data_IF_378146960382
#
_entry.id   IF_378146960382
#
_cell.length_a   1.000
_cell.length_b   1.000
_cell.length_c   1.000
_cell.angle_alpha   90.00
_cell.angle_beta   90.00
_cell.angle_gamma   90.00
#
_symmetry.space_group_name_H-M   'P 1'
#
loop_
_entity.id
_entity.type
_entity.pdbx_description
1 polymer ?
#
# COMPACT_ATOMS: atom_id res chain seq x y z
N UNK A 1 7.04 -14.79 -1.47
CA UNK A 1 8.40 -14.27 -1.07
C UNK A 1 8.88 -13.83 0.47
N UNK A 2 9.48 -14.05 1.44
CA UNK A 2 9.97 -13.32 2.73
C UNK A 2 9.51 -12.37 2.91
N UNK A 3 9.58 -11.71 2.15
CA UNK A 3 9.59 -10.27 2.22
C UNK A 3 7.74 -9.74 2.11
N UNK A 4 7.23 -10.00 1.14
CA UNK A 4 5.75 -10.06 0.93
C UNK A 4 5.02 -9.85 2.73
N UNK A 5 5.31 -11.24 2.80
CA UNK A 5 4.63 -11.86 4.68
C UNK A 5 5.08 -10.67 5.68
N UNK A 6 6.26 -10.30 5.76
CA UNK A 6 7.05 -9.59 6.58
C UNK A 6 6.02 -8.00 6.36
N UNK A 7 5.78 -7.64 5.42
CA UNK A 7 5.10 -6.37 5.19
C UNK A 7 3.57 -6.23 5.32
N UNK A 8 3.30 -7.48 4.90
CA UNK A 8 1.62 -7.82 5.36
C UNK A 8 1.76 -7.68 7.10
N UNK A 9 2.57 -8.40 7.29
CA UNK A 9 2.27 -8.53 8.98
C UNK A 9 2.19 -7.36 9.43
N UNK A 10 3.57 -6.31 9.63
CA UNK A 10 3.75 -4.96 9.73
C UNK A 10 2.55 -4.10 9.18
N UNK A 11 1.81 -4.19 8.43
CA UNK A 11 0.49 -3.52 7.60
C UNK A 11 -0.48 -3.80 8.62
N UNK A 12 -0.72 -5.27 9.50
CA UNK A 12 -1.95 -5.63 9.87
C UNK A 12 -1.11 -6.19 11.92
N UNK A 13 -0.37 -5.82 12.46
CA UNK A 13 0.11 -6.07 13.58
C UNK A 13 -0.67 -4.79 14.67
N UNK A 14 -0.87 -3.72 13.93
CA UNK A 14 -1.53 -2.56 14.98
C UNK A 14 -2.77 -2.14 13.32
N UNK A 15 -3.78 -2.80 15.13
CA UNK A 15 -4.65 -2.37 14.36
C UNK A 15 -5.53 -0.24 14.62
N UNK A 16 -6.29 -0.10 13.58
CA UNK A 16 -6.31 1.08 14.01
C UNK A 16 -7.10 1.94 15.22
N UNK A 17 -7.43 0.95 15.92
CA UNK A 17 -8.15 1.21 17.48
C UNK A 17 -7.44 0.89 18.57
N UNK A 18 -6.13 0.74 18.40
CA UNK A 18 -5.12 0.83 19.29
C UNK A 18 -3.80 1.53 18.69
N UNK A 19 -3.53 2.15 17.46
CA UNK A 19 -2.60 2.92 17.12
C UNK A 19 -2.45 3.69 18.19
N UNK A 20 -1.15 4.12 18.56
CA UNK A 20 -0.41 5.30 19.00
C UNK A 20 0.40 5.60 19.36
N UNK A 21 1.58 6.58 20.12
CA UNK A 21 2.55 6.70 20.03
C UNK A 21 4.00 5.41 20.41
N UNK A 22 3.46 4.74 20.99
CA UNK A 22 4.09 3.44 21.22
C UNK A 22 4.69 2.69 20.05
N UNK A 23 3.17 2.50 19.38
CA UNK A 23 3.61 1.37 17.96
C UNK A 23 3.86 2.10 17.13
N UNK A 24 3.47 3.15 17.03
CA UNK A 24 4.06 4.55 15.62
C UNK A 24 4.90 4.09 14.96
N UNK A 25 6.18 3.33 15.20
CA UNK A 25 7.65 2.94 14.86
C UNK A 25 6.98 1.49 13.67
N UNK A 26 6.02 1.21 13.95
CA UNK A 26 5.57 0.04 13.16
C UNK A 26 5.12 0.38 11.75
N UNK A 27 4.32 1.50 12.21
CA UNK A 27 3.97 2.05 10.59
C UNK A 27 4.97 2.73 9.66
N UNK A 28 6.15 3.35 10.65
CA UNK A 28 7.10 4.04 10.19
C UNK A 28 8.08 2.69 9.47
N UNK A 29 8.16 2.01 10.05
CA UNK A 29 9.03 0.67 9.49
C UNK A 29 8.14 0.23 7.98
N UNK A 30 7.18 -0.16 8.02
CA UNK A 30 6.62 -0.39 6.68
C UNK A 30 6.42 0.92 5.95
N UNK A 31 6.52 2.21 6.25
CA UNK A 31 6.55 3.08 5.29
C UNK A 31 7.78 2.80 4.54
N UNK A 32 8.92 2.94 5.13
CA UNK A 32 10.21 2.69 4.94
C UNK A 32 10.46 1.58 3.62
N UNK A 33 9.72 0.54 3.72
CA UNK A 33 9.93 -0.68 2.83
C UNK A 33 9.19 -0.04 1.67
N UNK A 34 8.30 1.34 1.56
CA UNK A 34 7.35 1.68 0.29
C UNK A 34 8.13 2.68 -0.15
N UNK A 35 8.79 3.65 0.57
CA UNK A 35 9.81 4.48 0.03
C UNK A 35 10.88 3.75 -0.73
N UNK A 36 11.35 2.55 -0.04
CA UNK A 36 12.50 2.38 -1.35
C UNK A 36 11.90 1.23 -2.46
N UNK A 37 10.66 1.24 -2.34
CA UNK A 37 10.29 0.46 -3.78
C UNK A 37 9.92 1.80 -4.47
N UNK A 38 9.15 2.51 -4.35
CA UNK A 38 9.30 4.51 -4.46
C UNK A 38 10.80 4.54 -5.49
N UNK A 39 11.67 4.61 -4.35
CA UNK A 39 12.94 4.89 -5.23
C UNK A 39 13.68 3.98 -6.04
N UNK A 40 13.43 2.69 -5.71
CA UNK A 40 13.61 1.68 -7.14
C UNK A 40 12.42 1.80 -8.25
N UNK A 41 11.13 2.62 -8.31
CA UNK A 41 10.42 3.00 -9.46
C UNK A 41 9.86 1.39 -9.50
N UNK A 42 10.05 0.47 -8.24
CA UNK A 42 9.27 -0.82 -8.34
C UNK A 42 7.59 -0.37 -7.12
N UNK A 43 6.90 0.60 -6.80
CA UNK A 43 5.88 0.60 -5.87
C UNK A 43 4.55 -0.21 -6.58
N UNK A 44 4.37 0.17 -7.77
CA UNK A 44 2.74 -0.50 -8.42
C UNK A 44 3.11 -2.03 -8.00
N UNK A 45 4.47 -2.44 -8.94
CA UNK A 45 4.77 -3.82 -8.92
C UNK A 45 4.32 -4.56 -7.42
N UNK A 46 4.94 -3.82 -6.61
CA UNK A 46 5.52 -4.19 -4.98
C UNK A 46 3.83 -4.50 -4.78
N UNK A 47 3.26 -3.46 -4.61
CA UNK A 47 1.47 -3.10 -4.30
C UNK A 47 0.44 -4.27 -4.61
N UNK A 48 0.74 -4.96 -6.17
CA UNK A 48 0.28 -5.62 -6.94
C UNK A 48 0.49 -7.05 -6.52
N UNK A 49 2.03 -7.14 -5.64
CA UNK A 49 2.39 -8.53 -5.18
C UNK A 49 1.65 -8.43 -3.94
N UNK A 50 1.35 -7.60 -2.95
CA UNK A 50 0.47 -7.52 -1.63
C UNK A 50 -0.75 -7.71 -1.78
N UNK A 51 -1.62 -7.02 -2.68
CA UNK A 51 -3.12 -6.87 -3.48
C UNK A 51 -3.48 -9.06 -3.55
N UNK A 52 -2.37 -9.46 -4.59
CA UNK A 52 -2.50 -10.91 -4.76
C UNK A 52 -1.84 -11.72 -3.43
N UNK A 53 -1.39 -11.26 -2.57
CA UNK A 53 -1.09 -11.96 -1.52
C UNK A 53 -2.55 -11.91 -0.32
N UNK A 54 -3.12 -11.02 -0.18
CA UNK A 54 -4.08 -10.57 0.56
C UNK A 54 -5.32 -11.36 0.10
N UNK A 55 -5.30 -11.54 -1.51
CA UNK A 55 -6.39 -12.36 -2.14
C UNK A 55 -6.47 -13.45 -2.01
N UNK A 56 -4.91 -14.27 -1.68
CA UNK A 56 -4.97 -15.74 -1.03
C UNK A 56 -4.75 -15.82 -0.07
N UNK A 57 -5.00 -15.51 0.82
CA UNK A 57 -4.81 -15.36 2.42
C UNK A 57 -6.07 -15.34 2.76
N UNK A 58 -7.18 -14.90 1.98
CA UNK A 58 -8.89 -14.74 2.61
C UNK A 58 -8.85 -13.83 2.73
N UNK A 59 -10.81 -13.77 3.38
CA UNK A 59 -11.33 -12.72 3.56
C UNK A 59 -11.57 -12.22 5.10
N UNK A 60 -10.13 -12.05 5.49
CA UNK A 60 -10.02 -11.18 6.96
C UNK A 60 -10.08 -10.17 6.75
N UNK A 61 -9.76 -8.84 7.54
CA UNK A 61 -9.65 -7.97 7.52
C UNK A 61 -8.53 -7.21 6.34
N UNK A 62 -8.85 -6.82 5.52
CA UNK A 62 -7.33 -6.59 4.34
C UNK A 62 -6.55 -5.70 5.05
N UNK A 63 -5.34 -5.79 5.24
CA UNK A 63 -4.23 -5.17 5.76
C UNK A 63 -3.92 -4.28 5.50
N UNK A 64 -4.09 -4.43 3.76
CA UNK A 64 -4.10 -3.03 3.00
C UNK A 64 -4.70 -1.90 3.45
N UNK A 65 -6.37 -2.31 3.25
CA UNK A 65 -6.94 -1.02 4.18
C UNK A 65 -7.32 -0.94 5.33
N UNK A 66 -6.47 -1.52 6.33
CA UNK A 66 -5.92 -1.36 7.40
C UNK A 66 -5.16 -0.11 7.64
N UNK A 67 -3.94 -0.21 6.70
CA UNK A 67 -3.07 0.41 6.38
C UNK A 67 -3.41 1.63 6.38
N UNK A 68 -4.08 1.44 4.92
CA UNK A 68 -4.66 3.02 4.45
C UNK A 68 -5.39 3.65 5.84
N UNK A 69 -5.84 3.35 6.64
CA UNK A 69 -6.53 4.03 8.04
C UNK A 69 -5.18 3.91 9.03
N UNK A 70 -4.37 3.68 9.01
CA UNK A 70 -3.09 3.66 10.05
C UNK A 70 -3.06 5.07 9.42
N UNK A 71 -2.39 5.39 8.19
CA UNK A 71 -2.06 6.43 7.69
C UNK A 71 -2.76 7.70 7.69
N UNK A 72 -4.09 7.57 7.95
CA UNK A 72 -4.96 8.49 8.74
C UNK A 72 -4.53 9.13 10.26
N UNK A 73 -3.86 7.97 10.82
CA UNK A 73 -3.41 8.47 12.49
C UNK A 73 -1.78 9.10 11.99
N UNK A 74 -1.07 8.32 11.20
CA UNK A 74 0.39 8.84 11.09
C UNK A 74 0.17 10.13 10.63
N UNK A 75 -0.47 10.71 9.88
CA UNK A 75 -0.72 12.00 9.08
C UNK A 75 -1.10 12.95 10.51
N UNK A 76 -1.79 13.01 11.31
CA UNK A 76 -2.40 13.44 12.24
C UNK A 76 -1.37 13.51 13.51
N UNK A 77 -0.47 12.55 13.33
CA UNK A 77 0.56 12.42 14.77
C UNK A 77 1.39 13.87 14.48
N UNK A 78 1.67 13.35 13.09
CA UNK A 78 3.22 14.31 12.77
C UNK A 78 3.18 15.57 12.24
N UNK A 79 1.88 16.24 12.05
CA UNK A 79 1.07 17.11 11.92
C UNK A 79 1.18 18.13 12.55
N UNK A 80 0.72 17.55 13.98
CA UNK A 80 0.36 18.25 15.56
C UNK A 80 1.29 18.02 16.48
N UNK A 81 2.88 17.50 15.87
CA UNK A 81 3.95 17.62 17.27
C UNK A 81 4.96 17.89 15.99
N UNK A 82 5.13 19.17 15.80
CA UNK A 82 6.11 20.18 15.01
C UNK A 82 7.68 19.75 15.24
N UNK A 83 8.04 18.49 16.42
CA UNK A 83 9.42 18.12 16.46
C UNK A 83 9.56 16.67 16.34
N UNK A 84 8.59 16.07 16.48
CA UNK A 84 8.63 14.41 16.33
C UNK A 84 9.24 14.16 14.34
N UNK A 85 8.68 14.85 13.67
CA UNK A 85 9.35 14.42 12.41
C UNK A 85 10.60 15.08 12.13
N UNK A 86 11.40 15.74 12.88
CA UNK A 86 12.94 16.20 13.19
C UNK A 86 13.16 14.38 13.43
N UNK A 87 13.25 13.74 14.51
CA UNK A 87 13.59 12.56 15.05
C UNK A 87 13.63 11.67 13.95
N UNK A 88 12.11 11.36 13.16
CA UNK A 88 11.97 10.62 12.31
C UNK A 88 12.83 10.95 11.36
N UNK A 89 13.01 11.59 10.29
CA UNK A 89 13.94 12.21 9.85
C UNK A 89 15.68 11.92 9.85
N UNK A 90 16.08 11.99 11.17
CA UNK A 90 16.93 12.01 11.59
C UNK A 90 17.66 10.68 12.06
N UNK A 91 16.65 9.34 12.65
CA UNK A 91 16.73 8.03 12.48
C UNK A 91 16.34 7.13 10.77
N UNK A 92 16.10 7.82 10.29
CA UNK A 92 15.92 7.27 9.13
C UNK A 92 16.36 7.82 7.55
N UNK A 93 17.30 8.94 7.71
CA UNK A 93 17.91 9.40 6.72
C UNK A 93 16.92 10.07 5.73
N UNK A 94 15.49 9.94 5.81
CA UNK A 94 14.59 10.07 4.48
C UNK A 94 13.99 11.48 4.92
N UNK A 95 14.12 12.27 4.46
CA UNK A 95 13.46 13.76 4.67
C UNK A 95 11.73 13.72 4.69
N UNK A 96 11.49 14.50 5.49
CA UNK A 96 9.96 14.41 5.86
C UNK A 96 9.15 14.92 4.67
N UNK A 97 9.34 16.09 3.65
CA UNK A 97 8.76 15.80 2.20
C UNK A 97 8.81 14.70 1.78
N UNK A 98 9.51 13.23 1.75
CA UNK A 98 9.37 12.15 0.82
C UNK A 98 8.59 11.22 1.66
N UNK A 99 8.74 11.07 3.19
CA UNK A 99 7.19 10.70 3.83
C UNK A 99 6.20 10.99 3.36
N UNK A 100 6.13 12.53 3.21
CA UNK A 100 4.31 13.32 2.90
C UNK A 100 3.88 12.35 1.76
N UNK A 101 4.71 12.73 0.52
CA UNK A 101 4.49 11.98 -0.30
C UNK A 101 3.99 10.76 -0.96
N UNK A 102 4.79 9.85 0.19
CA UNK A 102 4.22 8.19 -0.12
C UNK A 102 3.16 8.07 0.88
N UNK A 103 2.68 8.70 2.04
CA UNK A 103 1.45 8.55 2.28
C UNK A 103 0.60 8.98 1.83
N UNK A 104 0.68 10.25 0.83
CA UNK A 104 -0.30 10.94 -0.14
C UNK A 104 -0.59 10.08 -1.16
N UNK A 105 0.52 9.41 -2.00
CA UNK A 105 0.59 8.60 -3.05
C UNK A 105 -0.32 7.06 -2.94
N UNK A 106 -0.09 6.62 -1.36
CA UNK A 106 -0.38 5.35 -1.03
C UNK A 106 -2.01 5.48 -0.49
N UNK A 107 -2.29 6.64 -0.23
CA UNK A 107 -3.64 7.02 -0.01
C UNK A 107 -4.90 7.92 -1.13
N UNK A 108 -3.62 8.04 -2.54
CA UNK A 108 -4.49 8.82 -3.57
C UNK A 108 -6.15 7.66 -3.89
N UNK A 109 -6.36 8.40 -5.63
CA UNK A 109 -7.75 7.54 -6.07
C UNK A 109 -7.66 6.27 -6.44
N UNK A 110 -8.54 5.43 -6.45
CA UNK A 110 -8.65 4.07 -6.19
C UNK A 110 -8.39 4.08 -8.04
N UNK A 111 -8.24 4.95 -8.90
CA UNK A 111 -7.15 4.30 -10.47
C UNK A 111 -6.19 4.44 -10.14
N UNK A 112 -5.23 5.09 -9.25
CA UNK A 112 -3.98 5.01 -9.19
C UNK A 112 -3.62 3.83 -8.49
N UNK A 113 -2.31 2.69 -9.59
CA UNK A 113 -1.77 1.90 -9.22
C UNK A 113 -1.00 1.82 -8.06
N UNK A 114 -0.46 2.78 -7.09
CA UNK A 114 0.46 3.53 -5.96
C UNK A 114 -0.53 3.76 -4.78
N UNK A 115 -1.88 3.26 -5.41
CA UNK A 115 -3.25 3.53 -4.19
C UNK A 115 -3.10 2.34 -3.47
N UNK A 116 -3.38 2.46 -2.06
CA UNK A 116 -3.47 1.08 -1.38
C UNK A 116 -5.44 0.54 -1.93
N UNK A 117 -5.97 1.66 -2.32
CA UNK A 117 -7.05 1.38 -2.66
C UNK A 117 -7.50 1.52 -4.25
N UNK A 118 -6.76 1.15 -4.89
CA UNK A 118 -6.61 0.69 -6.34
C UNK A 118 -7.44 -0.86 -6.47
N UNK A 119 -8.12 -0.40 -7.40
CA UNK A 119 -9.45 -1.24 -8.67
C UNK A 119 -8.53 -1.34 -9.67
N UNK A 120 -8.16 -2.58 -9.85
CA UNK A 120 -8.02 -2.45 -11.51
C UNK A 120 -9.21 -2.23 -12.47
N UNK A 121 -9.15 -1.49 -13.46
CA UNK A 121 -10.29 -1.85 -14.43
C UNK A 121 -10.96 -2.73 -14.77
N UNK A 122 -12.01 -3.00 -14.97
CA UNK A 122 -12.72 -4.51 -15.86
C UNK A 122 -11.86 -4.55 -17.01
N UNK A 123 -11.48 -5.74 -17.21
CA UNK A 123 -10.92 -6.50 -18.31
C UNK A 123 -12.24 -6.09 -19.41
N UNK A 124 -11.71 -5.27 -20.61
CA UNK A 124 -12.18 -5.36 -21.49
C UNK A 124 -13.31 -7.05 -21.92
N UNK A 125 -14.42 -6.70 -21.79
CA UNK A 125 -15.43 -7.78 -21.98
C UNK A 125 -14.76 -8.50 -24.07
N UNK A 126 -14.66 -9.61 -24.30
CA UNK A 126 -14.15 -9.45 -25.46
C UNK A 126 -15.80 -9.49 -26.29
N UNK A 127 -15.00 -8.70 -27.17
CA UNK A 127 -15.99 -8.02 -28.42
C UNK A 127 -16.54 -9.34 -29.37
N UNK A 128 -17.88 -8.50 -29.85
CA UNK A 128 -17.95 -9.89 -30.66
C UNK A 128 -17.38 -10.70 -31.61
N UNK A 129 -16.77 -9.75 -32.22
CA UNK A 129 -16.02 -10.20 -33.53
C UNK A 129 -14.66 -11.60 -32.50
N UNK A 130 -14.80 -11.40 -31.54
CA UNK A 130 -13.66 -12.10 -31.49
C UNK A 130 -13.98 -13.64 -31.02
N UNK A 131 -15.57 -13.52 -30.78
CA UNK A 131 -16.37 -14.64 -30.51
C UNK A 131 -16.52 -15.37 -31.63
N UNK A 132 -16.32 -15.04 -32.99
CA UNK A 132 -16.49 -15.34 -34.23
C UNK A 132 -15.25 -15.82 -34.27
N UNK A 133 -13.85 -15.84 -34.47
CA UNK A 133 -13.26 -16.56 -34.50
C UNK A 133 -12.53 -17.59 -33.69
N UNK A 134 -13.23 -17.64 -32.74
CA UNK A 134 -12.47 -18.72 -31.65
C UNK A 134 -13.74 -19.99 -31.73
N UNK A 135 -15.02 -19.86 -32.37
CA UNK A 135 -15.73 -20.64 -33.48
C UNK A 135 -15.32 -21.49 -34.81
N UNK A 136 -14.61 -20.74 -34.97
CA UNK A 136 -14.31 -20.58 -36.68
C UNK A 136 -12.54 -21.77 -36.83
N UNK A 137 -12.09 -21.81 -35.59
CA UNK A 137 -11.47 -22.59 -35.38
C UNK A 137 -11.19 -23.57 -34.60
N UNK A 138 -12.68 -24.03 -34.01
CA UNK A 138 -12.85 -25.41 -33.75
C UNK A 138 -13.35 -26.57 -34.68
N UNK A 139 -13.43 -25.82 -35.77
CA UNK A 139 -13.66 -26.87 -36.86
C UNK A 139 -12.69 -27.32 -37.90
#
# INVERSE_FOLDING_TARGET
>A
GRWQRLLWDLMGVVDRGDVNQENICVINTALIFLVFCRRQQCLPHCLRLLRAYEAAAGAGRGSLANFRALLDFWRKYYSNRGRDFASLEYSSGIPYPEWLEMVHQLCGPSDDECSLSYVPPPSPSPSPHQLTRATEMEL
#
